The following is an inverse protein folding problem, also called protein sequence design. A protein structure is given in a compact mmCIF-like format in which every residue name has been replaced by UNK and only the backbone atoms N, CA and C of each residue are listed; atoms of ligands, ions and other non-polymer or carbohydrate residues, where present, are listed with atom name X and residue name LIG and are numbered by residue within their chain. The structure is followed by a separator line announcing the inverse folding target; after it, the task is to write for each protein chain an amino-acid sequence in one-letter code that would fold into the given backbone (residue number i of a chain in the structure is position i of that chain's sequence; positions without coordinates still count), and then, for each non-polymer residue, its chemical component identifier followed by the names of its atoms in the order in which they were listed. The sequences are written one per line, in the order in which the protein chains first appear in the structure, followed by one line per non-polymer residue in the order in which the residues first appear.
data_IF_998836202043
#
_entry.id   IF_998836202043
#
_cell.length_a   1.000
_cell.length_b   1.000
_cell.length_c   1.000
_cell.angle_alpha   90.00
_cell.angle_beta   90.00
_cell.angle_gamma   90.00
#
_symmetry.space_group_name_H-M   'P 1'
#
loop_
_entity.id
_entity.type
_entity.pdbx_description
1 polymer ?
#
# COMPACT_ATOMS: atom_id res chain seq x y z
N UNK A 1 3.18 -12.69 36.41
CA UNK A 1 3.27 -12.15 34.67
C UNK A 1 2.51 -10.59 34.40
N UNK A 2 3.40 -9.23 34.50
CA UNK A 2 2.18 -8.41 34.68
C UNK A 2 1.25 -8.66 33.29
N UNK A 3 0.12 -7.84 33.44
CA UNK A 3 -0.35 -7.51 32.28
C UNK A 3 -0.15 -6.80 31.33
N UNK A 4 -0.05 -7.35 29.43
CA UNK A 4 0.58 -6.33 28.88
C UNK A 4 -0.36 -5.25 28.49
N UNK A 5 0.74 -3.80 28.68
CA UNK A 5 -0.46 -3.07 28.32
C UNK A 5 -1.51 -3.30 26.75
N UNK A 6 -2.14 -2.07 27.28
CA UNK A 6 -3.87 -2.21 26.62
C UNK A 6 -3.44 -2.32 24.98
N UNK A 7 -2.23 -1.66 25.11
CA UNK A 7 -1.66 -1.11 23.17
C UNK A 7 -1.32 -2.50 22.61
N UNK A 8 -0.66 -3.02 23.40
CA UNK A 8 -0.13 -4.86 22.89
C UNK A 8 -0.63 -5.22 22.96
N UNK A 9 -1.61 -5.41 23.38
CA UNK A 9 -2.94 -6.44 23.49
C UNK A 9 -4.36 -5.93 22.41
N UNK A 10 -3.80 -4.96 22.03
CA UNK A 10 -4.46 -4.82 20.51
C UNK A 10 -4.10 -4.96 19.59
N UNK A 11 -2.91 -4.81 19.56
CA UNK A 11 -1.88 -5.25 17.72
C UNK A 11 -1.72 -7.08 18.33
N UNK A 12 -1.38 -7.25 19.36
CA UNK A 12 -1.47 -9.10 19.16
C UNK A 12 -3.02 -9.82 18.70
N UNK A 13 -4.40 -8.66 18.84
CA UNK A 13 -5.04 -9.45 18.80
C UNK A 13 -5.97 -9.29 16.89
N UNK A 14 -4.93 -7.90 16.36
CA UNK A 14 -4.99 -7.48 15.01
C UNK A 14 -4.46 -8.97 13.99
N UNK A 15 -2.97 -9.61 14.52
CA UNK A 15 -2.14 -10.17 13.99
C UNK A 15 -2.90 -11.76 14.31
N UNK A 16 -3.78 -12.01 15.62
CA UNK A 16 -4.55 -13.32 15.63
C UNK A 16 -5.41 -13.25 14.52
N UNK A 17 -6.04 -12.35 14.32
CA UNK A 17 -7.23 -12.68 13.44
C UNK A 17 -6.69 -12.56 11.79
N UNK A 18 -6.14 -11.72 11.72
CA UNK A 18 -4.95 -11.96 10.37
C UNK A 18 -4.63 -13.31 10.07
N UNK A 19 -3.91 -13.80 10.68
CA UNK A 19 -3.26 -15.16 10.97
C UNK A 19 -4.43 -15.81 10.39
N UNK A 20 -5.44 -16.51 11.02
CA UNK A 20 -6.30 -17.09 11.09
C UNK A 20 -7.30 -16.68 9.97
N UNK A 21 -8.16 -15.45 9.35
CA UNK A 21 -8.59 -15.28 8.94
C UNK A 21 -7.76 -15.75 6.93
N UNK A 22 -6.46 -15.16 7.07
CA UNK A 22 -5.18 -15.57 6.01
C UNK A 22 -5.25 -16.79 5.69
N UNK A 23 -5.51 -18.35 6.46
CA UNK A 23 -5.30 -19.21 6.53
C UNK A 23 -6.26 -19.86 5.65
N UNK A 24 -7.73 -19.71 6.63
CA UNK A 24 -8.97 -20.10 5.81
C UNK A 24 -9.12 -19.41 4.59
N UNK A 25 -9.30 -17.89 4.18
CA UNK A 25 -9.61 -17.15 3.09
C UNK A 25 -8.86 -17.45 1.90
N UNK A 26 -7.22 -18.06 2.23
CA UNK A 26 -6.20 -18.26 1.39
C UNK A 26 -6.88 -19.58 0.50
N UNK A 27 -7.44 -20.61 0.79
CA UNK A 27 -8.13 -21.55 0.77
C UNK A 27 -9.31 -21.93 -0.14
N UNK A 28 -10.00 -20.21 -0.07
CA UNK A 28 -11.19 -20.24 -0.43
C UNK A 28 -12.53 -20.36 0.53
N UNK A 29 -12.06 -20.50 1.91
CA UNK A 29 -13.35 -21.01 3.16
C UNK A 29 -13.46 -19.43 3.50
N UNK A 30 -14.78 -19.28 3.23
CA UNK A 30 -15.35 -18.19 3.94
C UNK A 30 -16.01 -17.22 3.38
N UNK A 31 -17.58 -16.94 3.08
CA UNK A 31 -18.25 -15.90 2.56
C UNK A 31 -18.46 -14.50 3.35
N UNK A 32 -18.08 -14.46 4.18
CA UNK A 32 -17.71 -13.09 5.08
C UNK A 32 -17.38 -13.17 6.01
N UNK A 33 -16.89 -12.29 6.92
CA UNK A 33 -15.33 -12.10 7.82
C UNK A 33 -16.10 -11.21 9.41
N UNK A 34 -16.35 -11.61 10.05
CA UNK A 34 -16.45 -10.54 11.21
C UNK A 34 -15.04 -10.36 12.08
N UNK A 35 -14.17 -9.90 11.58
CA UNK A 35 -13.08 -9.50 13.12
C UNK A 35 -13.41 -9.05 14.48
N UNK A 36 -12.98 -9.48 15.33
CA UNK A 36 -12.95 -9.46 17.34
C UNK A 36 -11.78 -8.83 17.74
N UNK A 37 -12.45 -7.51 17.78
CA UNK A 37 -11.50 -6.44 18.77
C UNK A 37 -11.87 -6.21 20.06
N UNK A 38 -11.11 -5.91 21.16
CA UNK A 38 -11.33 -4.67 22.49
C UNK A 38 -11.35 -3.61 21.94
N UNK A 39 -12.41 -3.00 20.96
CA UNK A 39 -11.81 -1.87 20.58
C UNK A 39 -13.17 -1.53 19.67
N UNK A 40 -13.30 0.07 19.69
CA UNK A 40 -14.42 0.24 19.10
C UNK A 40 -14.70 -0.18 17.60
N UNK A 41 -16.31 -0.54 17.19
CA UNK A 41 -16.64 -1.60 16.21
C UNK A 41 -15.91 -1.41 15.09
N UNK A 42 -15.86 0.46 14.67
CA UNK A 42 -15.23 1.17 13.70
C UNK A 42 -13.40 0.19 13.49
N UNK A 43 -13.33 0.36 14.34
CA UNK A 43 -11.87 -1.07 14.27
C UNK A 43 -11.92 -2.06 13.78
N UNK A 44 -12.84 -2.77 13.88
CA UNK A 44 -12.96 -3.72 13.80
C UNK A 44 -13.45 -4.20 11.63
N UNK A 45 -14.05 -3.07 11.39
CA UNK A 45 -14.77 -2.92 9.97
C UNK A 45 -13.30 -2.71 9.12
N UNK A 46 -12.20 -1.63 9.69
CA UNK A 46 -11.20 -1.28 9.18
C UNK A 46 -10.20 -2.50 9.26
N UNK A 47 -10.04 -3.12 9.94
CA UNK A 47 -9.05 -4.46 10.11
C UNK A 47 -9.75 -5.65 9.23
N UNK A 48 -10.79 -5.53 8.95
CA UNK A 48 -11.59 -6.38 7.99
C UNK A 48 -11.65 -6.45 6.80
N UNK A 49 -11.34 -5.28 6.46
CA UNK A 49 -11.30 -4.24 5.12
C UNK A 49 -9.67 -4.81 4.53
N UNK A 50 -8.73 -4.47 5.46
CA UNK A 50 -7.70 -5.02 5.69
C UNK A 50 -6.98 -5.90 5.13
N UNK A 51 -7.77 -7.58 5.57
CA UNK A 51 -7.36 -8.33 5.59
C UNK A 51 -7.84 -9.19 4.40
N UNK A 52 -8.97 -8.59 3.47
CA UNK A 52 -9.52 -8.67 2.18
C UNK A 52 -8.76 -8.44 1.26
N UNK A 53 -8.17 -6.69 1.74
CA UNK A 53 -7.10 -6.09 0.71
C UNK A 53 -5.81 -7.08 0.77
N UNK A 54 -5.52 -7.30 2.02
CA UNK A 54 -4.11 -8.09 1.93
C UNK A 54 -4.55 -9.40 1.37
N UNK A 55 -5.37 -9.88 1.08
CA UNK A 55 -5.19 -11.28 -0.07
C UNK A 55 -5.97 -11.06 -1.40
N UNK A 56 -6.30 -9.63 -1.96
CA UNK A 56 -6.49 -9.20 -2.99
C UNK A 56 -8.31 -9.80 -3.44
N UNK A 57 -8.72 -10.11 -2.22
CA UNK A 57 -10.41 -10.80 -2.75
C UNK A 57 -11.31 -9.41 -2.22
N UNK A 58 -10.84 -8.17 -2.11
CA UNK A 58 -11.20 -7.01 -2.30
C UNK A 58 -10.74 -5.65 -2.74
N UNK A 59 -10.72 -4.86 -3.72
CA UNK A 59 -10.12 -3.94 -4.15
C UNK A 59 -9.59 -2.68 -3.31
N UNK A 60 -8.10 -2.61 -3.45
CA UNK A 60 -7.69 -1.77 -2.48
C UNK A 60 -7.73 -0.49 -3.12
N UNK A 61 -7.92 0.55 -2.10
CA UNK A 61 -8.28 1.96 -2.25
C UNK A 61 -6.77 2.23 -2.62
N UNK A 62 -6.18 2.34 -1.45
CA UNK A 62 -5.27 3.17 -2.09
C UNK A 62 -3.72 2.22 -1.23
N UNK A 63 -2.77 1.86 -1.55
CA UNK A 63 -1.21 0.78 -0.94
C UNK A 63 0.00 1.67 -1.36
N UNK A 64 0.63 2.04 -0.22
CA UNK A 64 1.61 2.53 -0.26
C UNK A 64 2.31 1.17 0.12
N UNK A 65 3.41 1.31 -0.80
CA UNK A 65 4.71 -0.07 -0.23
C UNK A 65 5.71 0.56 -0.32
N UNK A 66 6.81 0.61 1.09
CA UNK A 66 7.89 1.33 0.95
C UNK A 66 9.22 0.23 0.92
N UNK A 67 10.16 0.26 0.98
CA UNK A 67 11.22 -0.18 1.05
C UNK A 67 11.10 -0.21 2.58
N UNK A 68 11.57 -1.48 3.57
CA UNK A 68 11.84 -1.28 4.86
C UNK A 68 12.72 -0.37 5.31
N UNK A 69 13.84 0.31 4.56
CA UNK A 69 15.37 1.05 4.74
C UNK A 69 16.69 -0.07 4.44
N UNK A 70 17.53 0.43 3.95
CA UNK A 70 18.11 -0.73 4.21
C UNK A 70 19.88 0.22 4.08
N UNK A 71 20.88 -0.58 4.58
CA UNK A 71 22.02 -0.64 4.16
C UNK A 71 22.77 0.56 2.99
N UNK A 72 21.61 -0.25 2.05
CA UNK A 72 21.99 0.78 0.41
C UNK A 72 21.13 1.85 0.30
N UNK A 73 19.97 2.15 1.34
CA UNK A 73 19.07 3.14 0.95
C UNK A 73 20.18 4.55 1.18
N UNK A 74 19.68 5.76 0.34
CA UNK A 74 20.79 6.93 -0.36
C UNK A 74 19.51 8.33 0.14
N UNK A 75 18.71 7.69 0.37
CA UNK A 75 17.65 8.97 1.19
C UNK A 75 16.66 8.24 2.24
N UNK A 76 16.51 9.32 2.64
CA UNK A 76 15.07 8.83 4.29
C UNK A 76 14.13 8.52 3.53
N UNK A 77 14.08 6.81 3.50
CA UNK A 77 12.65 6.25 3.15
C UNK A 77 11.70 7.03 3.77
N UNK A 78 11.52 6.76 5.17
CA UNK A 78 10.89 6.71 6.18
C UNK A 78 9.83 8.31 6.40
N UNK A 79 10.88 9.14 5.89
CA UNK A 79 10.35 10.56 5.46
C UNK A 79 9.52 10.72 4.06
N UNK A 80 10.26 10.10 3.16
CA UNK A 80 9.46 10.23 1.77
C UNK A 80 8.29 9.19 1.69
N UNK A 81 8.24 8.04 2.79
CA UNK A 81 7.22 7.46 2.34
C UNK A 81 6.33 8.08 3.30
N UNK A 82 6.29 8.85 4.38
CA UNK A 82 5.03 9.86 4.90
C UNK A 82 4.73 10.90 4.57
N UNK A 83 5.50 11.33 3.77
CA UNK A 83 5.25 12.96 3.00
C UNK A 83 4.55 12.58 1.99
N UNK A 84 4.92 10.89 1.33
CA UNK A 84 4.07 10.39 -0.04
C UNK A 84 2.75 10.30 0.75
N UNK A 85 2.60 9.88 1.64
CA UNK A 85 1.23 8.91 2.42
C UNK A 85 0.54 10.15 3.01
N UNK A 86 0.96 11.26 3.35
CA UNK A 86 0.12 12.38 3.67
C UNK A 86 -0.29 13.12 2.43
N UNK A 87 0.61 12.85 1.29
CA UNK A 87 0.00 13.34 0.11
C UNK A 87 -1.26 13.21 -0.66
N UNK A 88 -1.09 11.55 -0.62
CA UNK A 88 -2.01 10.82 -1.12
C UNK A 88 -3.34 10.70 -0.49
N UNK A 89 -3.51 11.21 0.87
CA UNK A 89 -4.79 10.99 1.72
C UNK A 89 -5.88 11.47 1.29
N UNK A 90 -6.99 10.67 1.08
CA UNK A 90 -7.86 11.11 0.79
C UNK A 90 -8.49 10.73 -0.66
N UNK A 91 -7.27 9.90 -1.65
CA UNK A 91 -7.50 9.61 -2.54
C UNK A 91 -8.66 8.10 -2.67
N UNK A 92 -9.66 8.06 -3.36
CA UNK A 92 -10.99 6.92 -3.64
C UNK A 92 -10.13 5.88 -4.44
N UNK A 93 -9.48 6.53 -5.69
CA UNK A 93 -9.04 5.70 -6.98
C UNK A 93 -7.99 4.55 -6.31
N UNK A 94 -7.93 3.38 -7.04
CA UNK A 94 -7.60 1.89 -6.83
C UNK A 94 -6.13 2.50 -7.42
N UNK A 95 -4.90 2.72 -6.27
CA UNK A 95 -3.95 3.04 -6.72
C UNK A 95 -2.76 2.45 -6.03
N UNK A 96 -1.74 1.62 -6.35
CA UNK A 96 -0.40 1.00 -5.79
C UNK A 96 0.85 2.00 -6.05
N UNK A 97 1.29 2.64 -4.84
CA UNK A 97 2.35 3.53 -4.98
C UNK A 97 3.50 2.99 -4.38
N UNK A 98 4.43 2.65 -4.74
CA UNK A 98 5.62 2.46 -4.97
C UNK A 98 7.04 3.30 -4.31
N UNK A 99 7.53 3.17 -2.78
CA UNK A 99 8.33 4.53 -2.45
C UNK A 99 9.62 3.59 -2.21
N UNK A 100 10.92 3.96 -2.92
CA UNK A 100 11.98 2.81 -3.16
C UNK A 100 13.55 3.63 -2.51
N UNK A 101 14.18 3.78 -1.55
CA UNK A 101 15.25 4.20 -1.15
C UNK A 101 16.71 3.78 -1.69
N UNK A 102 16.52 3.15 -2.59
CA UNK A 102 18.04 3.04 -3.66
C UNK A 102 17.25 2.54 -5.05
N UNK A 103 18.29 2.51 -5.77
CA UNK A 103 18.22 2.53 -7.44
C UNK A 103 18.80 1.36 -7.64
N UNK A 104 19.10 0.18 -6.79
CA UNK A 104 19.29 -1.50 -7.11
C UNK A 104 18.14 -2.19 -6.80
N UNK A 105 17.37 -2.30 -6.30
CA UNK A 105 16.12 -2.88 -6.07
C UNK A 105 14.69 -2.29 -6.47
N UNK A 106 14.85 -0.93 -6.10
CA UNK A 106 14.26 -0.06 -6.17
C UNK A 106 13.01 -0.18 -7.57
N UNK A 107 13.93 0.00 -9.06
CA UNK A 107 13.57 -0.27 -10.42
C UNK A 107 12.60 -1.67 -10.38
N UNK A 108 12.89 -2.28 -10.04
CA UNK A 108 11.97 -3.90 -9.88
C UNK A 108 10.93 -3.55 -8.97
N UNK A 109 10.59 -3.74 -8.07
CA UNK A 109 9.15 -2.98 -7.02
C UNK A 109 8.65 -1.76 -7.59
N UNK A 110 9.19 -0.82 -8.06
CA UNK A 110 8.64 0.65 -8.84
C UNK A 110 7.94 -0.41 -10.21
N UNK A 111 8.08 -0.90 -10.51
CA UNK A 111 7.50 -1.42 -11.93
C UNK A 111 6.49 -2.11 -11.54
N UNK A 112 6.33 -2.92 -10.69
CA UNK A 112 4.98 -3.78 -10.28
C UNK A 112 4.13 -2.53 -9.70
N UNK A 113 4.25 -1.60 -9.87
CA UNK A 113 3.35 -0.72 -8.80
C UNK A 113 3.20 0.25 -10.09
N UNK A 114 1.62 1.09 -10.07
CA UNK A 114 1.01 1.83 -11.07
C UNK A 114 1.24 3.05 -10.91
N UNK A 115 2.09 3.31 -10.10
CA UNK A 115 3.05 4.28 -9.83
C UNK A 115 4.38 4.54 -8.85
N UNK A 116 5.21 4.61 -9.02
CA UNK A 116 6.45 4.40 -8.02
C UNK A 116 7.67 5.77 -8.36
N UNK A 117 8.72 5.44 -7.16
CA UNK A 117 10.21 6.11 -7.26
C UNK A 117 10.93 5.28 -6.82
N UNK A 118 11.62 5.33 -7.41
CA UNK A 118 13.20 4.60 -7.05
C UNK A 118 14.00 5.61 -6.71
N UNK A 119 14.44 5.59 -6.02
CA UNK A 119 15.41 7.05 -4.84
C UNK A 119 17.28 6.90 -4.94
N UNK A 120 17.78 7.48 -5.32
CA UNK A 120 19.36 7.59 -4.99
C UNK A 120 20.10 9.01 -5.96
N UNK A 121 21.75 8.97 -4.67
CA UNK A 121 22.16 9.85 -5.52
C UNK A 121 21.63 11.34 -5.54
N UNK A 122 20.65 11.74 -5.18
CA UNK A 122 19.74 13.25 -4.80
C UNK A 122 18.71 12.89 -5.91
N UNK A 123 18.80 12.33 -6.30
CA UNK A 123 18.17 11.76 -7.35
C UNK A 123 16.51 10.98 -7.72
N UNK A 124 15.03 11.24 -7.61
CA UNK A 124 14.58 10.37 -7.96
C UNK A 124 13.75 9.70 -9.64
N UNK A 125 13.69 8.82 -9.67
CA UNK A 125 13.50 8.01 -11.25
C UNK A 125 11.88 7.67 -10.89
N UNK A 126 10.95 8.36 -11.16
CA UNK A 126 9.50 8.24 -11.47
C UNK A 126 9.06 7.16 -12.36
N UNK A 127 8.36 6.02 -12.05
CA UNK A 127 7.39 5.10 -12.80
C UNK A 127 6.37 5.13 -12.80
N UNK A 128 5.59 4.64 -14.03
CA UNK A 128 4.36 4.83 -14.21
C UNK A 128 4.15 3.44 -15.14
N UNK A 129 3.38 2.96 -14.86
CA UNK A 129 2.35 1.30 -15.11
C UNK A 129 4.10 0.71 -15.76
N UNK A 130 5.43 0.49 -15.19
CA UNK A 130 6.54 -0.08 -15.86
C UNK A 130 7.49 0.35 -16.23
N UNK A 131 7.24 2.03 -16.92
CA UNK A 131 7.90 2.66 -17.58
C UNK A 131 8.64 4.33 -16.96
N UNK A 132 9.87 4.08 -16.94
CA UNK A 132 10.25 5.40 -16.43
C UNK A 132 9.60 6.89 -17.36
N UNK A 133 8.99 7.47 -16.70
CA UNK A 133 8.84 8.63 -17.59
C UNK A 133 9.57 9.80 -17.15
N UNK A 134 9.87 10.28 -15.91
CA UNK A 134 10.83 11.12 -15.64
C UNK A 134 11.83 11.04 -14.44
N UNK A 135 13.11 11.99 -14.29
CA UNK A 135 14.21 11.85 -13.44
C UNK A 135 13.72 13.20 -12.79
N UNK A 136 14.09 13.10 -11.91
CA UNK A 136 13.55 14.43 -11.27
C UNK A 136 14.90 14.40 -9.53
N UNK A 137 15.04 15.69 -9.51
CA UNK A 137 15.78 15.80 -7.57
C UNK A 137 14.78 15.42 -6.92
N UNK A 138 15.58 15.04 -5.78
CA UNK A 138 14.87 14.43 -4.41
C UNK A 138 14.37 15.25 -3.78
N UNK A 139 14.13 16.62 -3.80
CA UNK A 139 13.14 17.82 -3.59
C UNK A 139 11.52 17.91 -4.27
N UNK A 140 11.68 17.39 -5.61
CA UNK A 140 10.94 17.53 -6.56
C UNK A 140 10.10 15.88 -6.31
N UNK A 141 10.15 15.33 -5.81
CA UNK A 141 9.78 13.91 -6.01
C UNK A 141 8.54 13.98 -5.22
N UNK A 142 8.35 14.14 -4.11
CA UNK A 142 6.58 13.99 -3.94
C UNK A 142 5.93 14.70 -4.20
N UNK A 143 6.32 15.95 -4.67
CA UNK A 143 5.11 16.80 -5.93
C UNK A 143 4.73 16.09 -7.37
N UNK A 144 5.71 15.59 -7.72
CA UNK A 144 5.91 14.88 -8.78
C UNK A 144 4.70 13.50 -8.76
N UNK A 145 4.84 13.07 -7.65
CA UNK A 145 4.39 11.91 -7.60
C UNK A 145 2.90 11.73 -7.70
N UNK A 146 2.60 13.24 -6.34
CA UNK A 146 1.27 13.45 -6.45
C UNK A 146 0.40 13.88 -7.36
N UNK A 147 1.13 14.81 -8.64
CA UNK A 147 0.91 15.14 -9.79
C UNK A 147 0.56 14.16 -10.85
N UNK A 148 1.08 12.83 -10.62
CA UNK A 148 1.21 11.76 -12.03
C UNK A 148 0.11 10.92 -11.30
N UNK A 149 -0.05 10.71 -9.64
CA UNK A 149 -1.33 10.08 -9.14
C UNK A 149 -2.33 10.58 -9.53
N UNK A 150 -2.44 12.46 -9.01
CA UNK A 150 -4.09 12.77 -9.86
C UNK A 150 -4.28 12.39 -11.63
N UNK A 151 -3.46 12.39 -12.27
CA UNK A 151 -3.77 12.05 -14.07
C UNK A 151 -4.14 10.77 -13.65
N UNK A 152 -3.71 10.04 -13.04
CA UNK A 152 -4.01 8.21 -13.33
C UNK A 152 -5.39 7.96 -12.60
N UNK A 153 -5.97 9.26 -11.43
CA UNK A 153 -7.13 9.05 -10.75
C UNK A 153 -7.85 9.62 -12.11
N UNK A 154 -8.06 10.68 -12.63
CA UNK A 154 -8.77 11.64 -13.65
C UNK A 154 -8.63 10.40 -14.75
N UNK A 155 -7.70 9.79 -15.09
CA UNK A 155 -7.88 8.83 -16.48
C UNK A 155 -8.82 7.76 -15.92
N UNK A 156 -8.58 7.32 -14.44
CA UNK A 156 -9.63 5.91 -14.04
C UNK A 156 -10.83 6.35 -13.55
N UNK A 157 -11.17 7.30 -13.48
CA UNK A 157 -12.53 8.22 -13.22
C UNK A 157 -13.50 8.48 -14.75
N UNK A 158 -12.54 8.84 -15.60
CA UNK A 158 -12.86 8.88 -17.08
C UNK A 158 -13.23 7.85 -17.77
N UNK A 159 -12.54 6.50 -17.66
CA UNK A 159 -12.14 5.28 -17.82
C UNK A 159 -13.55 4.58 -17.39
N UNK A 160 -14.22 5.26 -16.25
CA UNK A 160 -14.97 4.26 -15.58
C UNK A 160 -14.45 2.50 -15.54
N UNK A 161 -13.58 2.65 -14.72
CA UNK A 161 -13.16 1.52 -14.06
C UNK A 161 -14.09 1.17 -13.05
N UNK A 162 -14.61 0.04 -13.66
CA UNK A 162 -15.41 -1.06 -13.25
C UNK A 162 -15.40 -1.17 -11.45
N UNK A 163 -15.92 -1.45 -10.72
CA UNK A 163 -16.19 -2.39 -9.66
C UNK A 163 -16.11 -3.88 -9.53
N UNK A 164 -15.39 -4.08 -10.72
CA UNK A 164 -14.97 -5.12 -11.07
C UNK A 164 -14.25 -6.13 -9.84
N UNK A 165 -15.34 -7.03 -9.19
CA UNK A 165 -15.15 -8.11 -8.02
C UNK A 165 -13.32 -8.87 -8.39
N UNK A 166 -12.72 -8.86 -8.16
CA UNK A 166 -11.32 -9.37 -8.13
C UNK A 166 -11.71 -10.94 -8.40
N UNK A 167 -10.89 -10.89 -9.57
CA UNK A 167 -11.82 -12.76 -10.40
C UNK A 167 -10.47 -13.51 -9.50
N UNK A 168 -10.80 -14.15 -8.39
CA UNK A 168 -10.17 -15.30 -7.74
C UNK A 168 -9.93 -16.39 -8.89
N UNK A 169 -9.24 -16.76 -9.98
CA UNK A 169 -8.94 -17.85 -10.20
C UNK A 169 -8.15 -18.74 -9.11
N UNK A 170 -9.13 -19.93 -8.36
CA UNK A 170 -8.88 -21.13 -7.90
C UNK A 170 -8.58 -22.12 -8.85
N UNK A 171 -7.47 -22.54 -8.89
CA UNK A 171 -6.76 -23.79 -9.74
C UNK A 171 -6.30 -25.27 -9.09
#
# INVERSE_FOLDING_TARGET
MPPRPPAARRLSRRLRSAVAFGALLSEGIGDTIRVSLSAPPVEEIKVGIQILESLNLRQRRLEIVSCPSCGRAQVDVYKLADEVTAGLEGMEVPLRVAVMGCVVNGPGEAREADLGVASGNGKGQIFVKGEVIKTVPESKIVETLIDEAMKIAEQLEKDGAPSGIPEVTVS
#
